data_IF_186507268259
#
_entry.id   IF_186507268259
#
_cell.length_a   1.000
_cell.length_b   1.000
_cell.length_c   1.000
_cell.angle_alpha   90.00
_cell.angle_beta   90.00
_cell.angle_gamma   90.00
#
_symmetry.space_group_name_H-M   'P 1'
#
loop_
_entity.id
_entity.type
_entity.pdbx_description
1 polymer ?
#
# COMPACT_ATOMS: atom_id res chain seq x y z
N UNK A 1 -7.58 30.44 8.27
CA UNK A 1 -7.69 29.52 8.87
C UNK A 1 -6.64 28.80 8.82
N UNK A 2 -5.80 27.98 9.99
CA UNK A 2 -4.61 27.52 9.84
C UNK A 2 -5.10 26.21 9.37
N UNK A 3 -4.09 25.45 8.79
CA UNK A 3 -4.21 23.79 8.53
C UNK A 3 -4.03 22.91 9.38
N UNK A 4 -4.69 21.97 9.93
CA UNK A 4 -4.18 20.92 10.66
C UNK A 4 -2.85 20.83 11.01
N UNK A 5 -1.85 20.86 10.44
CA UNK A 5 -0.27 20.59 10.14
C UNK A 5 0.04 21.85 11.06
N UNK A 6 -0.35 22.86 10.43
CA UNK A 6 -0.06 24.30 11.04
C UNK A 6 -0.48 24.85 11.91
N UNK A 7 -1.66 24.25 13.23
CA UNK A 7 -1.58 24.52 14.95
C UNK A 7 -0.86 23.46 15.39
N UNK A 8 -0.49 22.59 14.82
CA UNK A 8 -0.04 21.24 15.28
C UNK A 8 1.62 21.41 16.02
N UNK A 9 1.77 22.26 14.70
CA UNK A 9 3.60 22.67 14.58
C UNK A 9 3.27 24.30 15.66
N UNK A 10 2.69 24.92 15.51
CA UNK A 10 2.32 26.18 16.56
C UNK A 10 2.48 25.45 17.84
N UNK A 11 1.32 24.22 18.53
CA UNK A 11 1.52 24.28 19.04
C UNK A 11 2.64 23.57 20.04
N UNK A 12 3.91 22.42 19.26
CA UNK A 12 4.99 22.26 19.10
C UNK A 12 5.73 23.27 19.89
N UNK A 13 5.83 24.28 18.95
CA UNK A 13 7.05 25.51 19.12
C UNK A 13 6.80 26.25 20.68
N UNK A 14 5.19 26.53 20.71
CA UNK A 14 4.74 27.09 21.78
C UNK A 14 5.02 26.29 23.19
N UNK A 15 4.47 25.52 23.39
CA UNK A 15 4.25 24.33 24.14
C UNK A 15 5.13 23.42 24.56
N UNK A 16 6.21 22.96 23.52
CA UNK A 16 7.02 21.89 23.76
C UNK A 16 6.24 20.51 24.06
N UNK A 17 5.03 20.91 24.01
CA UNK A 17 4.10 19.56 23.56
C UNK A 17 3.95 18.67 22.20
N UNK A 18 4.49 17.32 22.34
CA UNK A 18 4.44 17.13 20.87
C UNK A 18 3.05 15.61 20.99
N UNK A 19 2.47 15.67 20.17
CA UNK A 19 1.26 14.58 19.84
C UNK A 19 2.43 13.20 20.06
N UNK A 20 1.64 12.37 20.76
CA UNK A 20 1.81 10.98 20.84
C UNK A 20 0.46 10.60 20.02
N UNK A 21 1.02 9.71 19.26
CA UNK A 21 -0.18 9.00 18.30
C UNK A 21 -0.51 7.35 18.47
N UNK A 22 -1.17 6.62 19.29
CA UNK A 22 -1.32 5.38 19.54
C UNK A 22 -2.40 5.06 18.64
N UNK A 23 -2.63 3.76 18.15
CA UNK A 23 -3.52 3.04 18.02
C UNK A 23 -4.83 2.76 19.11
N UNK A 24 -6.34 2.79 18.52
CA UNK A 24 -7.59 3.02 19.13
C UNK A 24 -8.38 1.61 18.34
N UNK A 25 -9.09 1.15 19.73
CA UNK A 25 -10.47 0.39 19.20
C UNK A 25 -11.40 1.08 18.28
N UNK A 26 -12.11 0.74 16.94
CA UNK A 26 -12.84 1.76 16.47
C UNK A 26 -14.10 2.12 17.18
N UNK A 27 -14.27 1.73 18.20
CA UNK A 27 -15.61 1.69 19.49
C UNK A 27 -15.29 3.03 20.33
N UNK A 28 -13.61 2.83 20.44
CA UNK A 28 -12.77 4.25 21.42
C UNK A 28 -12.94 3.62 22.87
N UNK A 29 -13.32 2.02 22.82
CA UNK A 29 -13.02 1.35 24.36
C UNK A 29 -11.90 1.25 24.80
N UNK A 30 -10.24 1.23 24.42
CA UNK A 30 -9.21 1.16 24.51
C UNK A 30 -7.80 1.38 23.85
N UNK A 31 -7.32 2.21 23.93
CA UNK A 31 -5.84 2.29 23.09
C UNK A 31 -5.19 1.38 23.07
N UNK A 32 -4.21 0.96 21.95
CA UNK A 32 -2.92 -0.27 22.29
C UNK A 32 -1.57 0.39 22.07
N UNK A 33 -1.85 0.53 23.48
CA UNK A 33 -0.80 0.94 24.19
C UNK A 33 0.02 -0.09 25.28
N UNK A 34 1.35 0.15 26.13
CA UNK A 34 1.61 -0.66 26.95
C UNK A 34 1.60 -2.08 26.63
N UNK A 35 0.52 -2.31 28.23
CA UNK A 35 0.48 -3.83 27.89
C UNK A 35 -0.44 -4.60 27.03
N UNK A 36 -0.87 -3.48 26.39
CA UNK A 36 -2.24 -4.03 25.46
C UNK A 36 -1.87 -3.86 24.03
N UNK A 37 -0.52 -3.45 23.82
CA UNK A 37 0.21 -2.85 22.65
C UNK A 37 0.75 -4.20 21.50
N UNK A 38 0.10 -5.58 22.25
CA UNK A 38 0.14 -6.35 21.24
C UNK A 38 -0.92 -6.76 20.83
N UNK A 39 -2.48 -6.13 21.33
CA UNK A 39 -3.60 -7.23 21.33
C UNK A 39 -3.91 -6.23 19.72
N UNK A 40 -4.52 -7.80 18.78
CA UNK A 40 -4.71 -7.56 17.76
C UNK A 40 -6.63 -7.58 17.72
N UNK A 41 -7.02 -7.22 19.22
CA UNK A 41 -8.52 -7.14 18.90
C UNK A 41 -8.99 -6.17 20.07
N UNK A 42 -9.89 -5.69 20.45
CA UNK A 42 -10.67 -4.74 21.57
C UNK A 42 -10.42 -6.02 22.75
N UNK A 43 -9.58 -5.96 23.52
CA UNK A 43 -10.42 -6.20 25.34
C UNK A 43 -11.83 -6.68 25.38
N UNK A 44 -12.25 -5.79 25.25
CA UNK A 44 -13.79 -4.92 25.80
C UNK A 44 -15.11 -5.40 24.70
N UNK A 45 -14.96 -5.06 23.50
CA UNK A 45 -15.74 -5.51 22.48
C UNK A 45 -15.38 -6.38 21.41
N UNK A 46 -14.43 -6.67 21.53
CA UNK A 46 -13.92 -8.23 20.71
C UNK A 46 -13.58 -7.73 19.26
N UNK A 47 -13.83 -5.94 18.61
CA UNK A 47 -13.88 -6.05 17.12
C UNK A 47 -12.21 -5.27 16.92
N UNK A 48 -11.82 -6.37 15.75
CA UNK A 48 -10.71 -6.09 15.52
C UNK A 48 -9.81 -4.82 15.49
N UNK A 49 -8.93 -4.75 15.85
CA UNK A 49 -7.60 -3.70 16.24
C UNK A 49 -7.98 -3.32 14.60
N UNK A 50 -7.82 -1.77 14.52
CA UNK A 50 -8.01 -1.27 12.78
C UNK A 50 -6.28 -1.39 12.33
N UNK A 51 -6.06 -2.53 11.44
CA UNK A 51 -4.85 -3.22 11.10
C UNK A 51 -5.15 -2.21 9.64
N UNK A 52 -3.86 -1.43 9.18
CA UNK A 52 -3.19 -1.34 7.95
C UNK A 52 -4.03 -2.36 6.70
N UNK A 53 -4.53 -1.65 5.81
CA UNK A 53 -5.79 -2.13 4.93
C UNK A 53 -4.86 -3.39 4.08
N UNK A 54 -3.18 -2.87 4.15
CA UNK A 54 -2.67 -4.79 3.40
C UNK A 54 -2.42 -5.64 4.74
N UNK A 55 -2.55 -5.38 5.77
CA UNK A 55 -2.73 -6.55 6.87
C UNK A 55 -4.00 -7.23 6.87
N UNK A 56 -5.05 -6.30 6.90
CA UNK A 56 -6.31 -7.29 6.54
C UNK A 56 -6.48 -8.01 5.42
N UNK A 57 -6.39 -7.31 4.48
CA UNK A 57 -6.09 -8.71 3.13
C UNK A 57 -5.42 -9.93 3.40
N UNK A 58 -4.38 -9.92 3.87
CA UNK A 58 -3.23 -11.02 4.55
C UNK A 58 -4.04 -11.63 5.74
N UNK A 59 -5.28 -11.57 6.42
CA UNK A 59 -5.35 -12.25 7.43
C UNK A 59 -6.64 -12.89 6.44
N UNK A 60 -7.73 -12.48 5.60
CA UNK A 60 -8.77 -13.42 4.96
C UNK A 60 -8.06 -14.16 3.98
N UNK A 61 -8.33 -15.88 4.00
CA UNK A 61 -7.94 -16.71 3.32
C UNK A 61 -8.61 -16.58 1.76
N UNK A 62 -9.30 -15.78 1.41
CA UNK A 62 -9.61 -15.45 0.29
C UNK A 62 -8.92 -14.65 -0.45
N UNK A 63 -8.80 -13.60 0.00
CA UNK A 63 -8.13 -12.12 -0.25
C UNK A 63 -6.32 -12.83 0.23
N UNK A 64 -6.38 -13.34 0.67
CA UNK A 64 -4.36 -13.70 0.59
C UNK A 64 -4.58 -14.64 -0.58
N UNK A 65 -5.25 -15.67 -0.90
CA UNK A 65 -5.69 -16.25 -2.35
C UNK A 65 -5.44 -15.29 -3.44
N UNK A 66 -5.89 -14.40 -3.44
CA UNK A 66 -5.98 -13.14 -4.60
C UNK A 66 -4.63 -12.64 -4.32
N UNK A 67 -4.07 -12.33 -3.54
CA UNK A 67 -2.75 -11.97 -3.04
C UNK A 67 -1.46 -12.70 -3.40
N UNK A 68 -1.69 -14.05 -3.44
CA UNK A 68 -0.67 -15.41 -4.29
C UNK A 68 -1.02 -15.28 -6.18
N UNK A 69 -2.04 -14.56 -6.68
CA UNK A 69 -2.43 -14.81 -7.94
C UNK A 69 -1.09 -13.86 -8.86
N UNK A 70 -0.81 -13.06 -8.36
CA UNK A 70 0.26 -12.40 -9.05
C UNK A 70 1.80 -13.60 -9.20
N UNK A 71 1.98 -14.31 -7.83
CA UNK A 71 3.27 -15.42 -7.55
C UNK A 71 2.84 -16.63 -8.47
N UNK A 72 1.47 -17.45 -8.72
CA UNK A 72 1.24 -18.11 -9.90
C UNK A 72 1.69 -17.47 -11.06
N UNK A 73 0.64 -15.84 -11.50
CA UNK A 73 1.14 -15.54 -12.78
C UNK A 73 2.32 -15.52 -13.26
N UNK A 74 3.29 -14.68 -12.44
CA UNK A 74 4.36 -15.02 -12.80
C UNK A 74 5.14 -15.85 -12.69
N UNK A 75 5.23 -16.98 -12.21
CA UNK A 75 5.49 -18.53 -12.60
C UNK A 75 5.28 -18.87 -14.20
N UNK A 76 4.39 -18.90 -14.19
CA UNK A 76 3.51 -19.12 -15.48
C UNK A 76 4.27 -17.96 -16.68
N UNK A 77 4.34 -17.12 -16.38
CA UNK A 77 4.82 -16.01 -17.40
C UNK A 77 6.56 -16.16 -17.69
N UNK A 78 7.50 -16.80 -16.16
CA UNK A 78 8.59 -17.09 -16.26
C UNK A 78 9.08 -18.44 -17.45
N UNK A 79 8.00 -19.20 -16.67
CA UNK A 79 8.12 -20.68 -17.48
C UNK A 79 7.67 -20.76 -19.26
N UNK A 80 6.60 -19.68 -19.45
CA UNK A 80 6.46 -19.30 -20.84
C UNK A 80 7.64 -18.64 -21.79
N UNK A 81 8.38 -17.69 -20.91
CA UNK A 81 9.12 -16.95 -21.35
C UNK A 81 10.75 -18.04 -21.64
N UNK A 82 10.71 -19.10 -20.68
CA UNK A 82 11.85 -19.90 -20.48
C UNK A 82 11.71 -20.61 -21.76
N UNK A 83 10.41 -21.62 -21.75
CA UNK A 83 10.41 -22.11 -22.50
C UNK A 83 9.97 -22.21 -24.01
N UNK A 84 9.96 -20.79 -24.55
CA UNK A 84 9.84 -19.98 -26.20
C UNK A 84 11.45 -19.68 -26.41
N UNK A 85 12.33 -19.64 -25.13
CA UNK A 85 13.18 -18.92 -25.42
C UNK A 85 13.58 -17.61 -26.10
N UNK A 86 12.56 -16.93 -25.15
CA UNK A 86 11.86 -15.14 -25.89
C UNK A 86 12.31 -14.20 -24.60
N UNK A 87 12.03 -13.04 -24.43
CA UNK A 87 12.16 -12.07 -23.19
C UNK A 87 11.09 -11.43 -22.90
N UNK A 88 10.19 -11.91 -24.03
CA UNK A 88 8.52 -11.53 -23.92
C UNK A 88 7.80 -12.02 -23.69
N UNK A 89 6.38 -12.44 -23.60
CA UNK A 89 5.15 -12.85 -23.48
C UNK A 89 4.67 -12.66 -24.79
N UNK A 90 4.11 -13.98 -25.27
CA UNK A 90 3.45 -13.55 -26.61
C UNK A 90 1.86 -13.01 -26.55
N UNK A 91 1.47 -13.02 -25.13
CA UNK A 91 0.19 -12.33 -24.86
C UNK A 91 0.03 -11.07 -23.57
N UNK A 92 -0.18 -9.83 -23.39
CA UNK A 92 0.12 -8.95 -22.40
C UNK A 92 -1.24 -8.72 -21.93
N UNK A 93 -2.01 -9.43 -21.10
CA UNK A 93 -3.26 -9.83 -20.58
C UNK A 93 -2.85 -8.94 -18.99
N UNK A 94 -1.96 -8.76 -18.14
CA UNK A 94 -2.06 -8.40 -16.97
C UNK A 94 -0.59 -7.46 -16.60
N UNK A 95 -0.54 -6.87 -15.47
CA UNK A 95 0.58 -5.68 -15.62
C UNK A 95 2.30 -6.55 -14.96
N UNK A 96 1.73 -7.66 -14.82
CA UNK A 96 3.02 -8.75 -14.64
C UNK A 96 4.03 -9.31 -16.21
N UNK A 97 3.08 -8.81 -16.90
CA UNK A 97 3.65 -8.70 -18.13
C UNK A 97 4.37 -7.47 -18.45
N UNK A 98 4.94 -6.92 -18.27
CA UNK A 98 5.26 -5.37 -18.35
C UNK A 98 6.72 -5.73 -18.13
N UNK A 99 7.69 -4.97 -19.41
CA UNK A 99 8.95 -5.00 -19.40
C UNK A 99 9.37 -4.57 -18.05
N UNK A 100 9.14 -3.62 -17.45
CA UNK A 100 9.91 -2.85 -16.57
C UNK A 100 9.46 -3.56 -14.92
N UNK A 101 8.16 -4.63 -15.01
CA UNK A 101 8.04 -5.18 -13.78
C UNK A 101 9.27 -6.59 -13.98
N UNK A 102 9.41 -7.03 -15.51
CA UNK A 102 9.84 -8.35 -15.41
C UNK A 102 11.66 -8.08 -15.66
N UNK A 103 11.67 -6.67 -15.67
CA UNK A 103 13.21 -5.97 -15.30
C UNK A 103 13.47 -6.26 -13.82
N UNK A 104 12.41 -5.80 -12.83
CA UNK A 104 12.71 -5.81 -11.45
C UNK A 104 12.58 -7.12 -10.83
N UNK A 105 11.84 -8.48 -11.78
CA UNK A 105 12.22 -9.76 -10.55
C UNK A 105 13.14 -10.11 -10.75
N UNK A 106 13.90 -9.91 -12.41
CA UNK A 106 14.73 -10.55 -13.01
C UNK A 106 16.41 -10.40 -12.10
N UNK A 107 15.90 -9.06 -11.39
CA UNK A 107 16.84 -7.81 -11.28
C UNK A 107 17.13 -8.12 -9.23
N UNK A 108 16.50 -9.32 -9.11
CA UNK A 108 16.21 -9.44 -7.77
C UNK A 108 15.59 -8.39 -6.77
N UNK A 109 15.06 -7.39 -7.76
CA UNK A 109 14.32 -6.27 -6.92
C UNK A 109 12.94 -6.47 -6.70
N UNK A 110 12.08 -7.36 -7.22
CA UNK A 110 10.88 -7.89 -6.70
C UNK A 110 10.89 -9.38 -6.00
N UNK A 111 10.90 -9.58 -5.51
CA UNK A 111 10.79 -10.88 -4.85
C UNK A 111 9.73 -11.34 -4.54
N UNK A 112 9.16 -12.65 -4.55
CA UNK A 112 8.12 -13.61 -4.33
C UNK A 112 7.53 -13.15 -3.26
N UNK A 113 7.84 -12.70 -2.18
CA UNK A 113 7.13 -12.35 -0.69
C UNK A 113 6.74 -10.59 -0.75
N UNK A 114 7.62 -10.24 -2.04
CA UNK A 114 7.10 -8.70 -1.91
C UNK A 114 5.91 -8.29 -2.19
N UNK A 115 4.80 -7.20 -1.73
CA UNK A 115 3.73 -6.54 -1.36
C UNK A 115 4.20 -5.86 -2.89
N UNK A 116 2.97 -5.75 -4.47
CA UNK A 116 3.07 -4.92 -5.38
C UNK A 116 2.21 -3.90 -5.38
N UNK A 117 2.45 -2.90 -5.06
CA UNK A 117 0.75 -1.72 -4.94
C UNK A 117 0.86 -1.09 -6.14
N UNK A 118 -0.32 -0.69 -7.09
CA UNK A 118 0.43 0.26 -8.14
C UNK A 118 -1.01 1.54 -7.75
N UNK A 119 -0.91 2.65 -8.21
CA UNK A 119 -1.56 4.04 -8.09
C UNK A 119 -2.60 3.92 -9.80
N UNK A 120 -3.86 4.41 -9.73
CA UNK A 120 -4.48 4.78 -10.62
C UNK A 120 -5.96 6.12 -9.76
N UNK A 121 -5.73 6.69 -10.44
CA UNK A 121 -6.56 7.84 -10.45
C UNK A 121 -7.68 8.47 -12.10
N UNK A 122 -8.64 8.90 -11.50
CA UNK A 122 -9.58 9.31 -12.97
C UNK A 122 -10.31 10.62 -12.39
N UNK A 123 -11.10 11.45 -12.97
CA UNK A 123 -11.94 11.98 -12.27
C UNK A 123 -13.23 11.01 -13.05
N UNK A 124 -14.27 11.11 -11.66
CA UNK A 124 -15.88 10.75 -11.55
C UNK A 124 -16.46 10.99 -11.41
N UNK A 125 -17.57 11.41 -12.36
CA UNK A 125 -18.75 11.37 -12.12
C UNK A 125 -20.30 11.36 -11.13
N UNK A 126 -20.30 11.85 -10.30
CA UNK A 126 -20.70 10.93 -9.22
C UNK A 126 -22.30 11.06 -8.97
N UNK A 127 -22.99 11.84 -10.33
CA UNK A 127 -24.47 11.74 -10.34
C UNK A 127 -24.87 12.19 -11.77
N UNK A 128 -25.48 11.80 -12.21
CA UNK A 128 -26.24 11.41 -13.52
C UNK A 128 -27.20 13.14 -13.95
N UNK A 129 -27.64 13.45 -12.78
CA UNK A 129 -28.41 14.79 -13.43
C UNK A 129 -27.67 16.32 -12.65
N UNK A 130 -26.61 16.47 -11.61
CA UNK A 130 -25.82 17.44 -11.11
C UNK A 130 -24.37 17.18 -11.73
N UNK A 131 -23.95 18.25 -11.99
CA UNK A 131 -22.30 18.69 -12.37
C UNK A 131 -21.81 18.11 -10.97
N UNK A 132 -21.78 17.28 -10.35
CA UNK A 132 -20.71 16.50 -8.93
C UNK A 132 -19.31 15.61 -9.71
N UNK A 133 -18.44 16.48 -10.38
CA UNK A 133 -16.95 15.86 -10.40
C UNK A 133 -16.22 15.70 -8.95
N UNK A 134 -15.71 14.41 -9.19
CA UNK A 134 -14.19 14.25 -8.14
C UNK A 134 -13.30 13.73 -8.62
N UNK A 135 -12.42 13.44 -7.92
CA UNK A 135 -11.36 12.61 -8.45
C UNK A 135 -11.03 11.98 -7.45
N UNK A 136 -10.94 10.16 -8.11
CA UNK A 136 -10.61 9.18 -7.01
C UNK A 136 -9.37 8.82 -7.19
N UNK A 137 -8.34 8.42 -6.32
CA UNK A 137 -7.43 8.04 -6.52
C UNK A 137 -7.44 6.50 -5.77
N UNK A 138 -7.43 5.27 -5.96
CA UNK A 138 -7.47 4.11 -5.93
C UNK A 138 -6.23 3.40 -5.74
N UNK A 139 -5.47 2.66 -5.08
CA UNK A 139 -4.59 1.69 -4.62
C UNK A 139 -5.18 0.07 -5.32
N UNK A 140 -3.90 -0.49 -5.80
CA UNK A 140 -4.39 -1.84 -5.93
C UNK A 140 -5.01 -2.48 -5.00
N UNK A 141 -6.16 -3.43 -5.22
CA UNK A 141 -7.03 -4.36 -4.23
C UNK A 141 -7.73 -3.39 -3.56
N UNK A 142 -8.19 -2.33 -4.58
CA UNK A 142 -10.06 -1.24 -4.31
C UNK A 142 -9.59 -0.47 -2.91
N UNK A 143 -8.29 -0.01 -2.35
CA UNK A 143 -8.31 0.90 -0.83
C UNK A 143 -8.03 2.14 -1.98
N UNK A 144 -9.32 2.84 -1.34
CA UNK A 144 -9.74 4.43 -2.09
C UNK A 144 -8.39 5.34 -1.01
N UNK A 145 -7.45 5.82 -1.80
CA UNK A 145 -5.98 6.40 -1.86
C UNK A 145 -7.04 8.27 -1.01
N UNK A 146 -7.13 8.22 -2.01
CA UNK A 146 -7.97 9.68 -2.35
C UNK A 146 -9.06 9.85 -2.90
N UNK A 147 -10.03 11.20 -2.34
CA UNK A 147 -11.16 11.34 -2.78
C UNK A 147 -11.08 13.30 -3.04
N UNK A 148 -10.87 13.87 -4.14
CA UNK A 148 -10.70 14.47 -3.95
C UNK A 148 -12.31 15.67 -5.12
N UNK A 149 -12.63 16.60 -4.05
CA UNK A 149 -14.13 17.20 -4.39
C UNK A 149 -13.88 18.19 -5.56
N UNK A 150 -14.59 17.69 -6.87
CA UNK A 150 -14.56 18.64 -7.72
C UNK A 150 -15.37 19.86 -7.58
N UNK A 151 -16.08 21.09 -8.40
CA UNK A 151 -16.48 20.64 -9.74
C UNK A 151 -14.97 20.51 -10.60
N UNK A 152 -14.13 21.37 -10.44
CA UNK A 152 -12.86 21.73 -11.27
C UNK A 152 -11.60 20.34 -11.21
N UNK A 153 -10.85 20.51 -11.91
CA UNK A 153 -9.81 19.94 -11.83
C UNK A 153 -8.85 20.18 -10.72
N UNK A 154 -7.73 19.20 -9.71
CA UNK A 154 -6.78 19.54 -8.82
C UNK A 154 -6.11 20.32 -9.61
N UNK A 155 -5.79 21.66 -9.13
CA UNK A 155 -4.28 22.45 -9.98
C UNK A 155 -3.09 22.06 -8.92
N UNK A 156 -2.84 21.23 -8.51
CA UNK A 156 -1.48 20.54 -7.48
C UNK A 156 -2.43 19.54 -6.99
N UNK A 157 -2.57 18.53 -7.86
CA UNK A 157 -2.45 16.98 -7.89
C UNK A 157 -1.22 16.16 -6.68
N UNK A 158 -0.59 16.33 -6.70
CA UNK A 158 0.55 16.07 -5.68
C UNK A 158 0.08 16.17 -4.69
N UNK A 159 -0.54 17.74 -4.43
CA UNK A 159 -0.67 18.09 -2.32
C UNK A 159 -1.73 16.93 -1.91
N UNK A 160 -2.66 16.53 -2.69
CA UNK A 160 -3.67 15.46 -2.66
C UNK A 160 -3.14 13.81 -2.51
N UNK A 161 -2.16 14.19 -3.37
CA UNK A 161 -2.16 12.54 -3.29
C UNK A 161 -0.71 12.01 -2.27
N UNK A 162 0.14 13.10 -2.17
CA UNK A 162 1.46 13.09 -1.10
C UNK A 162 0.98 12.61 0.30
N UNK A 163 0.17 12.66 1.32
CA UNK A 163 -0.51 11.70 2.05
C UNK A 163 -0.28 10.45 1.91
N UNK A 164 -0.81 9.97 0.67
CA UNK A 164 -1.34 8.50 0.73
C UNK A 164 0.58 7.59 -0.02
N UNK A 165 0.98 8.63 -0.56
CA UNK A 165 2.21 8.04 -1.42
C UNK A 165 3.40 7.82 -0.08
N UNK A 166 3.10 9.29 1.14
CA UNK A 166 4.03 8.69 2.28
C UNK A 166 3.61 7.90 3.16
N UNK A 167 2.58 7.67 3.25
CA UNK A 167 2.36 5.79 3.59
C UNK A 167 2.98 4.87 3.22
N UNK A 168 2.61 4.84 1.57
CA UNK A 168 3.47 4.08 0.83
C UNK A 168 5.00 3.85 1.38
N UNK A 169 5.32 5.00 1.25
CA UNK A 169 7.20 5.55 1.30
C UNK A 169 7.73 5.22 2.98
N UNK A 170 6.70 5.11 4.05
CA UNK A 170 6.55 4.52 4.80
C UNK A 170 6.36 2.72 5.18
N UNK A 171 5.89 2.38 4.41
CA UNK A 171 5.76 1.06 4.22
C UNK A 171 7.11 0.42 3.76
N UNK A 172 7.86 0.88 2.71
CA UNK A 172 8.75 0.81 1.83
C UNK A 172 10.17 0.88 2.73
N UNK A 173 9.93 1.73 3.78
CA UNK A 173 10.93 2.11 4.08
C UNK A 173 11.28 1.37 5.94
N UNK A 174 9.71 0.40 6.35
CA UNK A 174 10.04 0.07 7.71
C UNK A 174 9.81 -1.53 7.80
N UNK A 175 9.97 -2.39 8.05
CA UNK A 175 9.48 -4.00 8.13
C UNK A 175 8.54 -4.33 8.10
N UNK A 176 7.57 -3.90 7.37
CA UNK A 176 6.09 -4.46 7.36
C UNK A 176 6.08 -5.61 7.60
N UNK A 177 5.80 -6.74 9.17
CA UNK A 177 5.70 -7.97 9.09
C UNK A 177 4.10 -8.13 9.21
N UNK A 178 3.34 -9.24 8.43
CA UNK A 178 2.25 -9.30 8.53
C UNK A 178 2.03 -10.88 8.18
N UNK A 179 0.82 -10.95 8.73
CA UNK A 179 0.77 -12.77 9.14
C UNK A 179 0.06 -13.27 7.83
N UNK A 180 0.54 -14.65 7.03
CA UNK A 180 0.44 -14.94 6.07
C UNK A 180 -0.79 -15.96 6.27
N UNK A 181 -2.33 -15.86 6.53
CA UNK A 181 -3.58 -16.72 6.75
C UNK A 181 -3.25 -17.77 5.81
N UNK A 182 -2.49 -17.91 4.34
CA UNK A 182 -2.61 -19.03 3.40
C UNK A 182 -1.02 -19.98 3.70
N UNK A 183 -0.10 -19.01 4.21
CA UNK A 183 1.36 -20.07 4.64
C UNK A 183 1.61 -20.10 5.94
N UNK A 184 0.72 -19.90 6.76
CA UNK A 184 0.62 -19.71 8.15
C UNK A 184 1.84 -18.69 8.85
N UNK A 185 2.70 -18.09 8.18
CA UNK A 185 3.72 -17.83 8.52
C UNK A 185 4.21 -16.06 8.45
N UNK A 186 4.73 -15.53 9.07
CA UNK A 186 4.87 -14.22 9.15
C UNK A 186 6.29 -13.30 8.02
N UNK A 187 6.00 -13.31 6.85
CA UNK A 187 6.83 -12.97 5.59
C UNK A 187 6.96 -11.66 6.63
N UNK A 188 8.30 -11.08 5.79
CA UNK A 188 8.84 -9.48 5.77
C UNK A 188 8.34 -9.28 4.28
N UNK A 189 7.60 -8.63 4.16
CA UNK A 189 6.75 -7.64 2.83
C UNK A 189 7.44 -6.56 2.71
N UNK A 190 8.33 -6.49 1.24
CA UNK A 190 8.48 -5.12 0.29
C UNK A 190 7.59 -4.42 -0.33
N UNK A 191 6.99 -3.03 0.36
CA UNK A 191 6.19 -2.53 -0.38
C UNK A 191 6.71 -1.95 -1.53
N UNK A 192 6.65 -2.62 -2.96
CA UNK A 192 6.91 -1.36 -4.09
C UNK A 192 5.82 -0.65 -4.60
N UNK A 193 5.47 0.27 -4.86
CA UNK A 193 4.68 1.09 -5.69
C UNK A 193 5.42 1.54 -7.39
N UNK A 194 4.31 0.79 -8.21
CA UNK A 194 4.22 0.94 -9.70
C UNK A 194 3.51 2.51 -9.96
N UNK A 195 4.13 3.49 -10.17
CA UNK A 195 3.87 4.64 -10.40
C UNK A 195 4.28 4.61 -12.12
N UNK A 196 3.67 5.40 -12.82
CA UNK A 196 3.70 5.70 -14.48
C UNK A 196 4.91 5.97 -14.52
N UNK A 197 5.42 5.60 -14.79
CA UNK A 197 7.14 5.49 -15.55
C UNK A 197 8.33 5.52 -14.64
N UNK A 198 7.93 5.48 -13.76
CA UNK A 198 9.17 4.45 -12.77
C UNK A 198 8.92 3.26 -11.91
N UNK A 199 9.06 2.29 -11.89
CA UNK A 199 9.53 1.58 -10.65
C UNK A 199 10.45 1.96 -9.87
N UNK A 200 10.13 2.28 -8.70
CA UNK A 200 10.89 2.52 -7.46
C UNK A 200 11.63 1.58 -6.81
N UNK A 201 12.53 0.94 -7.43
CA UNK A 201 12.69 -0.06 -5.98
C UNK A 201 14.30 0.34 -5.56
N UNK A 202 14.09 0.02 -4.40
CA UNK A 202 15.41 -0.19 -3.66
C UNK A 202 16.47 -0.97 -3.63
N UNK A 203 17.67 -0.61 -4.52
CA UNK A 203 18.38 -1.74 -4.45
C UNK A 203 18.65 -2.03 -2.69
N UNK A 204 18.69 -3.22 -2.42
CA UNK A 204 19.38 -3.58 -1.19
C UNK A 204 21.05 -3.18 -1.18
N UNK A 205 20.98 -2.72 0.46
CA UNK A 205 22.41 -2.70 0.61
C UNK A 205 23.31 -3.81 0.61
N UNK A 206 23.89 -4.30 -0.35
CA UNK A 206 24.74 -4.99 0.41
C UNK A 206 25.83 -5.19 1.20
N UNK A 207 25.55 -5.51 2.56
CA UNK A 207 26.27 -5.25 3.64
C UNK A 207 27.23 -6.34 3.55
N UNK A 208 28.57 -6.17 2.43
CA UNK A 208 29.67 -6.96 2.49
C UNK A 208 30.40 -6.52 4.22
N UNK A 209 30.34 -7.60 5.04
CA UNK A 209 31.11 -7.69 6.19
C UNK A 209 32.30 -8.37 5.19
N UNK A 210 33.33 -8.02 5.41
CA UNK A 210 34.62 -8.07 5.78
C UNK A 210 35.54 -8.02 7.33
#
# INVERSE_FOLDING_TARGET
MLSYYQVLRRIWDLSGVVPIAHDMCVKSCMAYTGVFSQLVSCKFCNEPRYMTHIQALFRNPQSVHNMWHRHERMQQILEELEANNVDFPSEYNDVYCGQDYLDAVRSGNIHDDSIVVSWSEDGAQLYQSKKSDAWIGIWTFILPGVIIPGPNNPWHLDSFIFPSLHHVGTLQNGDLKVWDAHQQRIPLLQVMSMGGWVIMVKKGANTHVE
#
